data_IF_649789905223
#
_entry.id   IF_649789905223
#
_cell.length_a   1.000
_cell.length_b   1.000
_cell.length_c   1.000
_cell.angle_alpha   90.00
_cell.angle_beta   90.00
_cell.angle_gamma   90.00
#
_symmetry.space_group_name_H-M   'P 1'
#
loop_
_entity.id
_entity.type
_entity.pdbx_description
1 polymer ?
#
# COMPACT_ATOMS: atom_id res chain seq x y z
N UNK A 1 45.39 -64.20 3.50
CA UNK A 1 46.01 -63.72 4.85
C UNK A 1 46.95 -63.40 5.70
N UNK A 2 46.79 -61.61 5.23
CA UNK A 2 48.14 -60.37 5.91
C UNK A 2 47.52 -59.84 6.33
N UNK A 3 46.33 -59.41 6.86
CA UNK A 3 45.39 -58.45 6.82
C UNK A 3 45.41 -58.63 8.58
N UNK A 4 45.61 -59.90 9.04
CA UNK A 4 45.30 -60.01 10.98
C UNK A 4 46.74 -59.78 11.23
N UNK A 5 47.73 -59.39 10.10
CA UNK A 5 49.44 -58.97 10.79
C UNK A 5 48.81 -57.73 10.81
N UNK A 6 48.71 -56.54 9.80
CA UNK A 6 48.49 -55.16 9.37
C UNK A 6 47.62 -54.93 10.14
N UNK A 7 46.41 -55.17 10.73
CA UNK A 7 45.37 -54.64 11.96
C UNK A 7 45.33 -54.94 12.95
N UNK A 8 46.33 -55.48 13.40
CA UNK A 8 46.92 -56.26 15.15
C UNK A 8 46.84 -55.30 16.13
N UNK A 9 45.53 -55.94 16.70
CA UNK A 9 45.73 -54.94 18.01
C UNK A 9 46.31 -56.23 19.36
N UNK A 10 47.06 -55.66 20.33
CA UNK A 10 47.41 -56.24 21.46
C UNK A 10 46.14 -57.11 22.34
N UNK A 11 46.44 -58.38 22.33
CA UNK A 11 45.62 -59.11 23.07
C UNK A 11 44.47 -59.67 22.31
N UNK A 12 44.57 -60.16 20.97
CA UNK A 12 43.96 -60.73 19.99
C UNK A 12 43.94 -62.39 20.33
N UNK A 13 42.82 -63.19 20.50
CA UNK A 13 42.87 -64.35 20.33
C UNK A 13 42.30 -64.80 19.10
N UNK A 14 41.47 -64.06 18.00
CA UNK A 14 40.74 -64.25 17.37
C UNK A 14 40.30 -63.22 16.09
N UNK A 15 40.68 -63.71 14.60
CA UNK A 15 40.47 -62.94 13.59
C UNK A 15 39.28 -61.82 14.12
N UNK A 16 38.58 -62.61 14.53
CA UNK A 16 37.23 -61.47 14.49
C UNK A 16 37.16 -60.24 15.15
N UNK A 17 38.52 -60.09 16.72
CA UNK A 17 38.92 -59.34 17.50
C UNK A 17 39.34 -58.22 16.56
N UNK A 18 39.55 -58.19 14.91
CA UNK A 18 40.61 -57.22 14.63
C UNK A 18 39.47 -55.56 14.33
N UNK A 19 40.50 -55.02 14.52
CA UNK A 19 39.81 -53.32 14.78
C UNK A 19 39.58 -53.24 13.39
N UNK A 20 38.24 -53.34 13.33
CA UNK A 20 37.58 -51.90 11.99
C UNK A 20 37.03 -50.71 12.45
N UNK A 21 37.78 -49.69 11.75
CA UNK A 21 37.19 -48.01 12.10
C UNK A 21 37.06 -47.69 10.79
N UNK A 22 35.39 -47.85 10.71
CA UNK A 22 35.28 -47.54 9.61
C UNK A 22 34.41 -45.49 9.59
N UNK A 23 34.63 -45.11 8.81
CA UNK A 23 33.67 -43.43 8.49
C UNK A 23 32.16 -43.90 8.66
N UNK A 24 32.27 -43.19 9.91
CA UNK A 24 30.24 -43.50 9.94
C UNK A 24 29.81 -42.23 11.19
N UNK A 25 28.32 -42.40 10.95
CA UNK A 25 27.86 -41.58 11.82
C UNK A 25 28.27 -41.13 13.26
N UNK A 26 28.72 -40.73 13.80
CA UNK A 26 28.45 -40.33 15.24
C UNK A 26 27.59 -41.19 15.60
N UNK A 27 27.66 -41.65 16.92
CA UNK A 27 26.90 -42.50 17.99
C UNK A 27 25.50 -41.18 18.45
N UNK A 28 24.60 -41.59 17.61
CA UNK A 28 23.43 -40.45 17.64
C UNK A 28 22.83 -39.73 16.90
N UNK A 29 23.46 -40.15 15.51
CA UNK A 29 23.24 -39.61 14.21
C UNK A 29 23.41 -37.81 14.04
N UNK A 30 23.18 -37.74 13.13
CA UNK A 30 23.20 -36.05 12.49
C UNK A 30 21.78 -35.13 12.88
N UNK A 31 21.58 -33.95 13.20
CA UNK A 31 20.49 -33.38 13.37
C UNK A 31 19.47 -33.35 11.93
N UNK A 32 18.40 -33.02 12.74
CA UNK A 32 17.44 -33.30 11.54
C UNK A 32 17.29 -32.07 10.52
N UNK A 33 18.02 -32.32 8.74
CA UNK A 33 18.09 -31.42 7.88
C UNK A 33 16.46 -30.92 7.51
N UNK A 34 15.89 -29.96 7.61
CA UNK A 34 14.63 -29.79 7.13
C UNK A 34 14.67 -29.40 5.70
N UNK A 35 14.43 -30.38 4.87
CA UNK A 35 14.60 -29.54 3.39
C UNK A 35 13.21 -29.26 2.34
N UNK A 36 11.87 -29.15 3.40
CA UNK A 36 10.98 -28.89 3.09
C UNK A 36 10.52 -27.22 3.23
N UNK A 37 10.25 -26.74 1.97
CA UNK A 37 9.67 -25.18 1.48
C UNK A 37 8.73 -24.81 2.87
N UNK A 38 8.90 -23.82 3.42
CA UNK A 38 8.11 -23.16 4.70
C UNK A 38 8.25 -21.63 4.16
N UNK A 39 6.93 -21.39 3.43
CA UNK A 39 6.12 -19.71 2.85
C UNK A 39 4.94 -19.53 4.03
N UNK A 40 5.24 -18.87 5.02
CA UNK A 40 4.42 -18.95 5.75
C UNK A 40 3.50 -17.57 5.31
N UNK A 41 2.10 -17.90 5.10
CA UNK A 41 0.59 -17.29 4.76
C UNK A 41 0.51 -16.54 6.09
N UNK A 42 1.25 -15.26 6.31
CA UNK A 42 0.66 -14.85 7.78
C UNK A 42 0.17 -12.78 7.20
N UNK A 43 -1.01 -13.21 6.00
CA UNK A 43 -1.64 -12.02 5.32
C UNK A 43 -3.10 -11.98 6.30
N UNK A 44 -3.45 -10.95 6.13
CA UNK A 44 -4.97 -10.82 6.36
C UNK A 44 -6.03 -11.52 5.66
N UNK A 45 -6.96 -11.86 6.23
CA UNK A 45 -7.87 -12.89 5.59
C UNK A 45 -8.62 -12.47 4.40
N UNK A 46 -8.62 -12.93 3.17
CA UNK A 46 -9.34 -12.22 2.14
C UNK A 46 -10.68 -11.69 2.94
N UNK A 47 -11.44 -11.73 3.95
CA UNK A 47 -12.68 -11.15 4.43
C UNK A 47 -12.15 -9.79 4.93
N UNK A 48 -11.15 -10.29 5.78
CA UNK A 48 -10.46 -8.79 6.52
C UNK A 48 -10.22 -7.74 5.31
N UNK A 49 -9.43 -7.58 4.34
CA UNK A 49 -9.39 -6.85 3.24
C UNK A 49 -10.51 -6.64 2.95
N UNK A 50 -11.09 -6.97 2.19
CA UNK A 50 -12.74 -6.48 1.78
C UNK A 50 -13.73 -6.04 2.50
N UNK A 51 -13.74 -6.21 3.77
CA UNK A 51 -14.29 -5.24 4.82
C UNK A 51 -13.48 -3.93 5.14
N UNK A 52 -12.01 -3.94 5.58
CA UNK A 52 -10.93 -3.40 5.80
C UNK A 52 -11.76 -2.00 4.42
N UNK A 53 -11.59 -2.16 3.00
CA UNK A 53 -11.55 -1.60 2.33
C UNK A 53 -13.15 -1.24 1.96
N UNK A 54 -14.17 -1.64 1.49
CA UNK A 54 -15.82 -1.48 1.70
C UNK A 54 -15.82 -0.42 3.15
N UNK A 55 -15.39 -0.65 3.93
CA UNK A 55 -15.46 0.22 5.39
C UNK A 55 -14.99 1.46 5.28
N UNK A 56 -14.03 1.71 4.35
CA UNK A 56 -12.97 2.84 3.89
C UNK A 56 -14.12 3.59 3.14
N UNK A 57 -14.02 2.86 2.18
CA UNK A 57 -15.04 3.36 0.73
C UNK A 57 -15.91 4.05 1.31
N UNK A 58 -16.94 3.26 2.10
CA UNK A 58 -18.22 3.81 3.19
C UNK A 58 -18.39 4.98 3.55
N UNK A 59 -16.81 5.04 4.22
CA UNK A 59 -16.70 6.42 5.32
C UNK A 59 -16.48 7.59 4.65
N UNK A 60 -15.53 7.06 3.55
CA UNK A 60 -15.39 8.49 2.14
C UNK A 60 -16.33 8.84 1.88
N UNK A 61 -16.58 8.14 1.14
CA UNK A 61 -18.51 8.67 0.72
C UNK A 61 -19.18 9.49 1.69
N UNK A 62 -19.52 8.81 3.10
CA UNK A 62 -20.15 9.74 3.74
C UNK A 62 -19.21 11.40 3.86
N UNK A 63 -18.31 11.38 4.22
CA UNK A 63 -17.38 12.45 4.68
C UNK A 63 -17.15 13.57 3.26
N UNK A 64 -16.94 12.74 2.08
CA UNK A 64 -17.29 13.61 0.59
C UNK A 64 -18.56 14.66 0.46
N UNK A 65 -19.83 13.35 0.89
CA UNK A 65 -21.28 13.79 0.76
C UNK A 65 -21.55 15.16 1.76
N UNK A 66 -20.56 15.02 3.15
CA UNK A 66 -20.63 16.38 4.13
C UNK A 66 -19.75 17.54 3.61
N UNK A 67 -18.70 17.14 3.08
CA UNK A 67 -18.14 18.47 2.51
C UNK A 67 -18.60 19.33 1.38
N UNK A 68 -19.31 17.97 0.14
CA UNK A 68 -20.18 18.68 -0.63
C UNK A 68 -21.46 19.58 -0.21
N UNK A 69 -22.17 19.57 1.01
CA UNK A 69 -22.62 20.26 1.41
C UNK A 69 -22.18 21.59 1.87
N UNK A 70 -21.34 21.43 2.26
CA UNK A 70 -20.50 22.70 2.77
C UNK A 70 -19.98 23.42 1.55
N UNK A 71 -19.52 23.16 0.59
CA UNK A 71 -18.97 23.86 -0.44
C UNK A 71 -20.15 24.24 -1.19
N UNK A 72 -21.57 23.87 -1.27
CA UNK A 72 -22.77 24.43 -1.96
C UNK A 72 -23.34 25.33 -1.19
N UNK A 73 -23.29 25.26 0.37
CA UNK A 73 -23.13 26.44 1.53
C UNK A 73 -22.47 27.70 0.75
N UNK A 74 -21.15 27.38 1.14
CA UNK A 74 -20.15 28.34 0.55
C UNK A 74 -20.83 29.05 -0.85
N UNK A 75 -21.06 28.32 -1.81
CA UNK A 75 -20.76 28.38 -2.95
C UNK A 75 -22.47 29.96 -3.40
N UNK A 76 -23.30 28.99 -2.38
CA UNK A 76 -24.86 29.86 -2.42
C UNK A 76 -24.36 31.46 -1.81
N UNK A 77 -23.49 31.23 -1.08
CA UNK A 77 -23.27 32.63 -0.17
C UNK A 77 -22.76 33.11 -1.05
N UNK A 78 -21.66 33.39 -2.09
CA UNK A 78 -20.98 33.86 -2.84
C UNK A 78 -21.84 34.46 -3.58
N UNK A 79 -23.06 33.50 -4.57
CA UNK A 79 -23.85 33.81 -4.86
C UNK A 79 -24.97 34.77 -4.88
N UNK A 80 -25.06 35.00 -3.31
CA UNK A 80 -26.08 35.69 -2.87
C UNK A 80 -25.18 37.25 -2.67
N UNK A 81 -24.30 37.12 -2.29
CA UNK A 81 -23.21 38.60 -2.56
C UNK A 81 -23.10 39.02 -3.65
N UNK A 82 -23.15 38.12 -4.67
CA UNK A 82 -23.12 38.74 -6.10
C UNK A 82 -24.46 39.47 -6.55
N UNK A 83 -25.46 38.55 -6.43
CA UNK A 83 -26.73 39.30 -6.64
C UNK A 83 -26.88 40.23 -5.86
N UNK A 84 -27.04 40.76 -4.38
CA UNK A 84 -26.63 41.70 -3.81
C UNK A 84 -25.76 43.24 -4.48
N UNK A 85 -24.87 42.72 -5.19
CA UNK A 85 -24.10 44.02 -5.41
C UNK A 85 -24.71 44.28 -7.06
N UNK A 86 -25.18 43.08 -7.69
CA UNK A 86 -25.22 43.30 -9.22
C UNK A 86 -25.97 44.44 -9.44
N UNK A 87 -27.33 44.73 -8.84
CA UNK A 87 -27.94 45.90 -9.24
C UNK A 87 -27.30 47.88 -9.63
N UNK A 88 -25.92 47.72 -8.47
CA UNK A 88 -25.26 48.54 -8.71
C UNK A 88 -24.33 48.69 -9.66
N UNK A 89 -24.12 47.63 -9.68
CA UNK A 89 -22.66 47.10 -10.90
C UNK A 89 -23.46 47.42 -12.41
N UNK A 90 -24.98 47.13 -12.61
CA UNK A 90 -25.81 46.88 -13.82
C UNK A 90 -25.96 48.64 -13.98
N UNK A 91 -26.26 49.53 -13.11
CA UNK A 91 -26.56 50.89 -13.16
C UNK A 91 -24.98 51.80 -14.05
N UNK A 92 -24.04 51.40 -13.10
CA UNK A 92 -22.87 52.03 -13.55
C UNK A 92 -22.61 51.39 -15.07
N UNK A 93 -22.96 50.40 -15.77
CA UNK A 93 -22.77 50.00 -16.65
C UNK A 93 -23.75 50.64 -17.54
N UNK A 94 -25.25 50.52 -17.40
CA UNK A 94 -25.96 51.28 -18.29
C UNK A 94 -25.59 52.71 -18.03
N UNK A 95 -25.13 53.66 -17.33
CA UNK A 95 -24.79 54.70 -17.13
C UNK A 95 -23.35 55.03 -18.07
N UNK A 96 -22.82 54.07 -18.55
CA UNK A 96 -21.41 54.16 -19.47
C UNK A 96 -22.26 54.35 -20.74
N UNK A 97 -22.99 52.96 -21.01
CA UNK A 97 -23.70 52.80 -22.43
C UNK A 97 -24.62 54.38 -22.90
N UNK A 98 -25.10 54.94 -21.85
CA UNK A 98 -25.94 55.71 -22.40
C UNK A 98 -24.83 57.05 -22.63
N UNK A 99 -23.68 56.96 -21.58
CA UNK A 99 -22.55 58.28 -22.01
C UNK A 99 -21.90 57.74 -23.37
N UNK A 100 -21.79 56.71 -23.94
CA UNK A 100 -21.39 56.24 -25.02
C UNK A 100 -22.00 56.39 -26.07
N UNK A 101 -23.39 56.36 -26.23
CA UNK A 101 -24.21 56.92 -26.88
C UNK A 101 -24.65 57.87 -27.06
N UNK A 102 -24.66 59.01 -25.96
CA UNK A 102 -24.65 60.70 -26.34
C UNK A 102 -23.93 61.19 -26.48
N UNK A 103 -22.18 60.75 -26.09
CA UNK A 103 -21.58 61.28 -26.89
C UNK A 103 -21.14 61.17 -27.94
N UNK A 104 -20.86 62.67 -28.93
CA UNK A 104 -20.89 61.68 -30.47
C UNK A 104 -19.58 61.58 -30.86
N UNK A 105 -19.34 60.32 -31.92
CA UNK A 105 -18.16 59.33 -31.79
C UNK A 105 -17.50 60.62 -32.64
N UNK A 106 -15.86 61.35 -32.61
CA UNK A 106 -15.50 62.38 -33.44
C UNK A 106 -15.33 61.39 -34.77
N UNK A 107 -15.83 61.56 -35.85
CA UNK A 107 -16.02 61.14 -37.20
C UNK A 107 -14.29 61.19 -37.80
N UNK A 108 -13.16 60.51 -37.25
CA UNK A 108 -12.08 60.43 -37.49
C UNK A 108 -12.24 60.24 -39.45
N UNK A 109 -11.76 61.15 -40.15
CA UNK A 109 -11.94 61.35 -41.70
C UNK A 109 -10.56 60.92 -42.13
#
# INVERSE_FOLDING_TARGET
MTEAVIRKKPGMVSVKDMPILQDGPPPGGFAPVRYARRIPNKGPSAMAIFLAAFGAFSYGMYQVGQGNKIRRALKEEKFAARRAVLPVLQAEEDERYLMIQTTPIPLHS
#
